data_IF_888742364874
#
_entry.id   IF_888742364874
#
_cell.length_a   1.000
_cell.length_b   1.000
_cell.length_c   1.000
_cell.angle_alpha   90.00
_cell.angle_beta   90.00
_cell.angle_gamma   90.00
#
_symmetry.space_group_name_H-M   'P 1'
#
loop_
_entity.id
_entity.type
_entity.pdbx_description
1 polymer ?
#
# COMPACT_ATOMS: atom_id res chain seq x y z
N UNK A 1 -17.99 6.09 2.37
CA UNK A 1 -17.54 7.08 1.17
C UNK A 1 -18.95 7.06 -0.02
N UNK A 2 -19.77 6.60 0.07
CA UNK A 2 -20.83 5.67 -0.61
C UNK A 2 -21.73 6.15 -1.69
N UNK A 3 -21.28 7.47 -1.48
CA UNK A 3 -21.68 8.34 -3.01
C UNK A 3 -20.61 9.03 -3.72
N UNK A 4 -19.66 9.02 -3.13
CA UNK A 4 -18.04 9.08 -3.75
C UNK A 4 -17.88 8.05 -5.20
N UNK A 5 -17.64 8.62 -6.44
CA UNK A 5 -16.85 7.54 -7.67
C UNK A 5 -15.76 6.97 -6.79
N UNK A 6 -15.48 5.83 -7.58
CA UNK A 6 -14.10 5.49 -7.30
C UNK A 6 -12.97 5.87 -7.69
N UNK A 7 -13.04 6.79 -8.80
CA UNK A 7 -12.02 7.10 -9.19
C UNK A 7 -11.46 8.52 -8.43
N UNK A 8 -12.63 9.49 -7.97
CA UNK A 8 -12.03 10.13 -6.87
C UNK A 8 -11.67 9.45 -5.89
N UNK A 9 -12.14 8.45 -5.19
CA UNK A 9 -11.64 7.97 -4.09
C UNK A 9 -10.08 7.79 -3.94
N UNK A 10 -10.12 6.58 -5.64
CA UNK A 10 -8.34 6.40 -5.95
C UNK A 10 -7.74 7.75 -5.66
N UNK A 11 -8.05 8.99 -6.25
CA UNK A 11 -7.17 10.09 -6.58
C UNK A 11 -6.92 10.69 -4.90
N UNK A 12 -7.94 10.76 -3.94
CA UNK A 12 -7.67 11.12 -2.84
C UNK A 12 -7.03 9.80 -2.12
N UNK A 13 -6.92 8.57 -2.25
CA UNK A 13 -6.35 7.71 -1.78
C UNK A 13 -4.42 7.58 -2.06
N UNK A 14 -4.38 8.55 -3.39
CA UNK A 14 -2.98 8.20 -3.68
C UNK A 14 -2.46 9.68 -3.40
N UNK A 15 -2.94 10.33 -2.85
CA UNK A 15 -2.51 11.47 -1.92
C UNK A 15 -2.13 11.26 -0.42
N UNK A 16 -3.01 10.02 -0.06
CA UNK A 16 -2.79 9.73 0.98
C UNK A 16 -1.92 8.33 1.48
N UNK A 17 -2.02 7.80 0.42
CA UNK A 17 -0.51 6.58 1.06
C UNK A 17 0.70 7.25 0.32
N UNK A 18 0.86 8.10 1.17
CA UNK A 18 2.46 8.99 0.90
C UNK A 18 3.15 8.17 1.79
N UNK A 19 2.41 7.63 3.04
CA UNK A 19 3.35 7.56 4.65
C UNK A 19 4.15 6.47 4.47
N UNK A 20 4.37 5.62 5.28
CA UNK A 20 5.25 4.05 5.51
C UNK A 20 4.21 2.76 5.19
N UNK A 21 3.37 3.04 4.25
CA UNK A 21 1.97 2.19 4.06
C UNK A 21 1.05 1.41 4.77
N UNK A 22 1.46 2.63 5.99
CA UNK A 22 0.09 2.46 6.83
C UNK A 22 -0.84 2.54 6.46
N UNK A 23 -0.86 4.22 5.45
CA UNK A 23 -2.67 4.07 5.65
C UNK A 23 -2.97 3.50 4.24
N UNK A 24 -2.21 2.62 3.21
CA UNK A 24 -2.61 1.72 2.32
C UNK A 24 -3.01 0.88 3.22
N UNK A 25 -2.77 -0.02 4.37
CA UNK A 25 -3.19 -0.96 5.15
C UNK A 25 -4.55 -0.33 6.02
N UNK A 26 -4.51 0.56 6.22
CA UNK A 26 -5.50 1.21 6.71
C UNK A 26 -7.01 1.03 5.96
N UNK A 27 -6.75 1.48 4.89
CA UNK A 27 -7.53 1.75 3.59
C UNK A 27 -8.15 0.30 3.52
N UNK A 28 -7.21 -0.85 3.15
CA UNK A 28 -7.58 -1.96 2.54
C UNK A 28 -8.39 -2.67 3.77
N UNK A 29 -8.86 -2.29 4.87
CA UNK A 29 -9.38 -3.06 5.91
C UNK A 29 -10.96 -2.05 5.71
N UNK A 30 -10.93 -1.28 5.55
CA UNK A 30 -12.54 -0.53 6.00
C UNK A 30 -13.40 -1.08 5.44
N UNK A 31 -13.65 -1.27 4.13
CA UNK A 31 -14.47 -1.79 3.37
C UNK A 31 -14.32 -2.82 2.18
N UNK A 32 -15.53 -3.76 1.78
CA UNK A 32 -15.32 -4.32 0.37
C UNK A 32 -15.33 -3.27 -0.83
N UNK A 33 -15.48 -1.98 -1.11
CA UNK A 33 -15.49 -1.04 -1.79
C UNK A 33 -14.03 -0.28 -1.66
N UNK A 34 -13.77 0.20 -0.33
CA UNK A 34 -12.26 0.54 -0.37
C UNK A 34 -11.38 -0.37 -0.06
N UNK A 35 -11.27 -1.46 0.21
CA UNK A 35 -10.33 -2.50 -0.06
C UNK A 35 -10.39 -2.52 -1.78
N UNK A 36 -11.10 -2.24 -2.92
CA UNK A 36 -11.08 -2.45 -4.18
C UNK A 36 -10.60 -1.18 -4.65
N UNK A 37 -11.05 -0.20 -4.64
CA UNK A 37 -10.46 1.09 -4.64
C UNK A 37 -9.46 1.57 -4.46
N UNK A 38 -8.57 1.07 -3.10
CA UNK A 38 -7.08 1.48 -2.88
C UNK A 38 -6.13 0.70 -3.79
N UNK A 39 -6.19 -0.95 -4.11
CA UNK A 39 -5.40 -1.52 -4.99
C UNK A 39 -4.51 -1.27 -5.58
N UNK A 40 -4.75 -0.48 -6.01
CA UNK A 40 -3.61 0.17 -7.37
C UNK A 40 -3.02 0.95 -6.46
N UNK A 41 -3.11 1.64 -5.59
CA UNK A 41 -1.77 2.91 -4.66
C UNK A 41 -1.67 2.48 -3.14
N UNK A 42 -2.32 1.24 -2.69
CA UNK A 42 -1.76 0.60 -1.36
C UNK A 42 -0.64 0.38 -0.93
N UNK A 43 0.08 -0.05 -2.27
CA UNK A 43 1.63 -0.39 -1.91
C UNK A 43 2.35 1.02 -2.60
N UNK A 44 2.13 1.80 -3.03
CA UNK A 44 2.95 3.09 -3.71
C UNK A 44 3.98 3.45 -2.50
N UNK A 45 3.95 3.91 -1.27
CA UNK A 45 4.78 3.97 -0.13
C UNK A 45 5.16 3.44 0.73
N UNK A 46 6.02 2.56 0.93
CA UNK A 46 6.48 1.42 1.45
C UNK A 46 7.81 1.94 2.36
N UNK A 47 7.53 1.69 3.52
CA UNK A 47 9.16 1.73 4.64
C UNK A 47 8.79 0.78 5.75
N UNK A 48 10.36 -0.06 5.00
CA UNK A 48 10.80 -1.48 5.63
C UNK A 48 12.05 -0.66 6.67
N UNK A 49 11.72 -1.74 7.98
CA UNK A 49 12.47 -0.96 9.14
C UNK A 49 13.67 -2.18 9.83
N UNK A 50 13.46 -3.37 8.83
CA UNK A 50 13.83 -4.60 9.24
C UNK A 50 14.10 -5.90 8.06
N UNK A 51 14.65 -6.81 8.22
CA UNK A 51 15.03 -7.81 7.46
C UNK A 51 13.64 -8.62 7.57
N UNK A 52 13.25 -8.97 8.78
CA UNK A 52 12.05 -9.51 8.93
C UNK A 52 10.85 -8.98 7.69
N UNK A 53 10.89 -7.41 8.36
CA UNK A 53 9.85 -7.23 7.22
C UNK A 53 10.05 -6.71 5.46
N UNK A 54 11.73 -6.66 5.52
CA UNK A 54 11.82 -6.81 3.96
C UNK A 54 11.65 -8.78 3.37
N UNK A 55 11.73 -9.61 4.29
CA UNK A 55 11.44 -10.88 3.54
C UNK A 55 9.56 -10.91 3.54
N UNK A 56 9.10 -10.67 4.54
CA UNK A 56 7.20 -10.66 4.62
C UNK A 56 7.05 -9.81 3.26
N UNK A 57 7.54 -8.19 3.02
CA UNK A 57 7.03 -7.52 2.05
C UNK A 57 7.19 -8.35 0.23
N UNK A 58 8.65 -9.02 0.54
CA UNK A 58 8.82 -9.92 -0.71
C UNK A 58 7.82 -10.89 -1.32
N UNK A 59 7.54 -11.48 -0.03
CA UNK A 59 6.41 -12.31 -0.41
C UNK A 59 5.31 -11.70 -0.45
N UNK A 60 4.62 -11.02 0.10
CA UNK A 60 3.50 -10.23 -0.35
C UNK A 60 3.52 -9.55 -2.10
N UNK A 61 4.26 -9.32 -2.19
CA UNK A 61 4.60 -8.87 -3.81
C UNK A 61 4.72 -10.21 -4.37
N UNK A 62 5.04 -11.39 -4.24
CA UNK A 62 4.93 -12.52 -5.17
C UNK A 62 3.75 -13.12 -5.21
N UNK A 63 2.87 -12.86 -4.59
CA UNK A 63 0.93 -13.11 -4.47
C UNK A 63 0.79 -11.94 -4.90
N UNK A 64 0.73 -11.02 -5.00
CA UNK A 64 0.36 -9.69 -5.42
C UNK A 64 0.30 -9.81 -7.10
N UNK A 65 -0.80 -9.53 -7.99
CA UNK A 65 -1.10 -9.76 -9.57
C UNK A 65 0.27 -8.70 -9.81
N UNK A 66 0.88 -8.40 -11.02
CA UNK A 66 1.92 -7.72 -11.78
C UNK A 66 1.62 -6.19 -11.26
N UNK A 67 0.22 -6.02 -12.06
CA UNK A 67 -0.32 -4.51 -12.39
C UNK A 67 -0.59 -3.66 -11.06
N UNK A 68 -0.07 -4.63 -9.38
CA UNK A 68 -0.96 -3.94 -8.38
C UNK A 68 0.59 -4.15 -7.59
N UNK A 69 2.13 -4.36 -7.98
CA UNK A 69 2.73 -4.05 -7.59
C UNK A 69 3.49 -2.76 -7.16
N UNK A 70 2.95 -1.41 -7.95
CA UNK A 70 3.23 -0.64 -7.91
C UNK A 70 3.98 0.23 -6.65
N UNK A 71 5.46 0.30 -6.42
CA UNK A 71 5.47 0.53 -5.22
C UNK A 71 6.25 2.03 -6.28
N UNK A 72 6.53 2.89 -5.62
CA UNK A 72 7.00 4.96 -6.22
C UNK A 72 7.99 5.32 -4.97
N UNK A 73 7.40 4.90 -3.91
CA UNK A 73 8.73 5.49 -2.30
C UNK A 73 8.61 4.10 -1.87
N UNK A 74 10.07 4.02 -1.30
CA UNK A 74 10.35 2.99 -1.22
C UNK A 74 11.69 3.35 -0.20
N UNK A 75 11.86 2.97 1.13
CA UNK A 75 12.56 3.27 2.15
C UNK A 75 12.74 2.03 2.91
N UNK A 76 14.03 1.66 2.56
CA UNK A 76 14.47 0.22 3.40
C UNK A 76 15.72 1.20 4.68
N UNK A 77 15.82 0.41 5.59
CA UNK A 77 16.38 0.80 6.68
C UNK A 77 16.50 -0.63 7.28
N UNK A 78 18.28 -1.29 7.33
CA UNK A 78 18.22 -2.67 8.35
C UNK A 78 18.98 -1.81 9.02
N UNK A 79 18.47 -1.51 10.64
CA UNK A 79 20.15 -1.01 11.64
C UNK A 79 20.59 -2.37 11.99
N UNK A 80 22.13 -2.09 11.99
CA UNK A 80 23.17 -2.86 12.13
C UNK A 80 22.78 -3.90 13.22
N UNK A 81 22.77 -4.84 13.74
CA UNK A 81 22.56 -5.39 15.24
C UNK A 81 23.51 -4.91 16.34
#
# INVERSE_FOLDING_TARGET
MDKCPPEICTKIFSEACLDSGYTGRSLSLVSKFIHNTSQSVKLQSICLRSLKQTVAFASLLKETPPHLRRVRYLFISSPEP
#
